data_IF_388160843699
#
_entry.id   IF_388160843699
#
_cell.length_a   1.000
_cell.length_b   1.000
_cell.length_c   1.000
_cell.angle_alpha   90.00
_cell.angle_beta   90.00
_cell.angle_gamma   90.00
#
_symmetry.space_group_name_H-M   'P 1'
#
loop_
_entity.id
_entity.type
_entity.pdbx_description
1 polymer ?
#
# COMPACT_ATOMS: atom_id res chain seq x y z
N UNK A 1 -17.08 2.72 12.53
CA UNK A 1 -16.28 2.18 13.77
C UNK A 1 -15.61 1.44 12.45
N UNK A 2 -15.74 1.06 11.62
CA UNK A 2 -14.40 0.66 11.02
C UNK A 2 -13.12 1.25 10.53
N UNK A 3 -13.83 2.59 9.97
CA UNK A 3 -12.97 3.72 9.10
C UNK A 3 -11.53 4.27 9.90
N UNK A 4 -11.70 4.51 11.31
CA UNK A 4 -10.78 5.18 11.67
C UNK A 4 -9.11 4.34 12.40
N UNK A 5 -9.63 3.06 12.85
CA UNK A 5 -8.63 1.85 12.85
C UNK A 5 -8.19 1.26 11.94
N UNK A 6 -8.83 1.19 10.64
CA UNK A 6 -8.30 0.84 9.29
C UNK A 6 -6.96 1.91 9.30
N UNK A 7 -7.24 3.40 9.22
CA UNK A 7 -6.43 4.44 9.21
C UNK A 7 -5.22 4.32 10.16
N UNK A 8 -5.30 3.61 11.17
CA UNK A 8 -3.90 3.58 12.25
C UNK A 8 -3.06 1.96 11.80
N UNK A 9 -3.66 1.05 11.91
CA UNK A 9 -3.13 -0.33 11.41
C UNK A 9 -2.73 -0.13 9.88
N UNK A 10 -3.24 0.81 8.75
CA UNK A 10 -2.63 1.02 7.44
C UNK A 10 -1.30 1.51 7.58
N UNK A 11 -1.46 2.76 8.80
CA UNK A 11 -0.12 3.39 8.87
C UNK A 11 0.73 2.86 9.48
N UNK A 12 0.44 1.60 10.06
CA UNK A 12 1.64 1.19 11.00
C UNK A 12 2.11 -0.32 10.50
N UNK A 13 1.38 -0.43 9.08
CA UNK A 13 1.49 -1.54 8.06
C UNK A 13 2.37 -0.81 7.22
N UNK A 14 1.62 0.38 6.43
CA UNK A 14 2.54 0.92 5.68
C UNK A 14 4.14 1.00 5.83
N UNK A 15 4.08 1.22 7.66
CA UNK A 15 5.70 1.66 7.71
C UNK A 15 6.35 0.62 8.15
N UNK A 16 5.83 -0.60 8.12
CA UNK A 16 6.77 -1.77 8.59
C UNK A 16 6.96 -2.67 7.20
N UNK A 17 5.98 -2.69 6.43
CA UNK A 17 5.82 -3.59 5.15
C UNK A 17 6.54 -2.76 3.74
N UNK A 18 6.71 -1.33 3.49
CA UNK A 18 7.60 -0.33 3.12
C UNK A 18 9.10 -0.14 3.46
N UNK A 19 9.48 -1.10 3.86
CA UNK A 19 10.74 -0.85 4.37
C UNK A 19 11.71 -0.72 2.94
N UNK A 20 11.20 -0.78 1.73
CA UNK A 20 11.70 -0.48 0.67
C UNK A 20 11.20 1.37 0.53
N UNK A 21 11.06 1.88 0.94
CA UNK A 21 11.01 3.56 1.29
C UNK A 21 11.84 4.01 -0.36
N UNK A 22 10.63 4.85 -1.17
CA UNK A 22 11.18 5.75 -2.26
C UNK A 22 10.34 4.90 -3.41
N UNK A 23 9.56 3.81 -3.72
CA UNK A 23 9.57 3.39 -4.88
C UNK A 23 7.54 4.16 -5.02
N UNK A 24 6.72 3.63 -4.38
CA UNK A 24 5.42 3.83 -4.29
C UNK A 24 5.50 5.04 -3.77
N UNK A 25 5.86 5.65 -2.59
CA UNK A 25 5.52 7.12 -1.98
C UNK A 25 6.31 8.25 -3.69
N UNK A 26 7.41 8.07 -4.42
CA UNK A 26 8.14 9.14 -5.62
C UNK A 26 7.10 8.44 -6.37
N UNK A 27 6.54 7.70 -6.51
CA UNK A 27 5.79 6.90 -7.89
C UNK A 27 4.66 7.80 -7.86
N UNK A 28 3.74 7.77 -6.84
CA UNK A 28 2.80 8.70 -6.32
C UNK A 28 2.93 9.98 -6.44
N UNK A 29 4.21 10.63 -6.16
CA UNK A 29 4.18 12.16 -6.41
C UNK A 29 4.92 12.48 -8.12
N UNK A 30 5.72 11.69 -8.32
CA UNK A 30 6.49 11.88 -9.98
C UNK A 30 5.32 11.64 -10.55
N UNK A 31 4.26 10.46 -11.03
CA UNK A 31 3.45 10.42 -12.00
C UNK A 31 2.05 11.44 -12.14
N UNK A 32 2.25 12.02 -10.86
CA UNK A 32 1.46 13.68 -10.22
C UNK A 32 1.83 14.75 -10.40
N UNK A 33 2.93 15.55 -10.88
CA UNK A 33 4.06 16.46 -11.13
C UNK A 33 4.88 16.05 -11.98
N UNK A 34 6.01 15.23 -12.34
CA UNK A 34 6.64 15.36 -13.50
C UNK A 34 6.06 14.43 -14.95
N UNK A 35 6.68 15.04 -15.55
CA UNK A 35 5.41 15.00 -17.16
C UNK A 35 6.82 14.13 -18.07
N UNK A 36 7.50 13.39 -17.18
CA UNK A 36 8.73 12.55 -17.81
C UNK A 36 9.04 11.67 -17.16
N UNK A 37 7.83 11.29 -16.08
CA UNK A 37 7.88 10.17 -14.98
C UNK A 37 7.73 8.91 -15.80
N UNK A 38 8.66 7.61 -16.07
CA UNK A 38 8.57 6.58 -16.19
C UNK A 38 8.71 5.45 -15.28
N UNK A 39 7.94 4.03 -15.13
CA UNK A 39 7.79 3.44 -14.30
C UNK A 39 8.25 2.03 -15.09
N UNK A 40 9.18 1.18 -14.85
CA UNK A 40 9.35 0.37 -15.39
C UNK A 40 8.86 -1.04 -15.34
N UNK A 41 8.42 -1.93 -16.28
CA UNK A 41 7.17 -2.89 -16.27
C UNK A 41 7.77 -3.73 -14.90
N UNK A 42 8.67 -3.94 -14.14
CA UNK A 42 9.02 -4.83 -13.08
C UNK A 42 8.71 -3.76 -11.80
N UNK A 43 8.81 -2.92 -11.89
CA UNK A 43 8.91 -1.80 -11.06
C UNK A 43 7.25 -1.91 -10.37
N UNK A 44 6.41 -1.37 -11.85
CA UNK A 44 4.93 -1.90 -11.48
C UNK A 44 4.66 -3.18 -11.22
N UNK A 45 5.14 -4.25 -11.64
CA UNK A 45 4.64 -6.13 -11.21
C UNK A 45 5.11 -6.08 -9.79
N UNK A 46 6.21 -5.35 -9.70
CA UNK A 46 6.66 -5.11 -7.92
C UNK A 46 5.34 -4.33 -7.18
N UNK A 47 5.17 -3.38 -7.33
CA UNK A 47 4.39 -2.93 -6.54
C UNK A 47 2.62 -3.25 -6.38
N UNK A 48 2.29 -3.72 -7.49
CA UNK A 48 1.18 -4.87 -7.92
C UNK A 48 1.04 -5.92 -6.51
N UNK A 49 2.32 -6.50 -6.50
CA UNK A 49 2.33 -8.01 -5.89
C UNK A 49 2.01 -7.59 -4.26
N UNK A 50 3.12 -6.29 -4.05
CA UNK A 50 3.13 -5.58 -2.68
C UNK A 50 1.68 -5.47 -2.30
N UNK A 51 0.94 -4.91 -3.18
CA UNK A 51 -0.66 -4.19 -2.94
C UNK A 51 -1.66 -5.48 -2.91
N UNK A 52 -1.42 -6.37 -2.88
CA UNK A 52 -1.97 -7.47 -3.31
C UNK A 52 -1.99 -8.44 -2.00
N UNK A 53 -0.67 -8.34 -2.05
CA UNK A 53 -0.53 -8.81 -0.53
C UNK A 53 -1.04 -8.04 0.72
N UNK A 54 -0.97 -6.86 1.31
CA UNK A 54 -1.66 -5.77 1.60
C UNK A 54 -3.17 -6.06 1.87
N UNK A 55 -3.74 -6.14 0.61
CA UNK A 55 -4.97 -6.17 0.69
C UNK A 55 -5.63 -7.70 1.23
N UNK A 56 -4.70 -8.87 0.95
CA UNK A 56 -5.40 -10.24 1.43
C UNK A 56 -4.87 -10.08 3.45
N UNK A 57 -4.04 -9.46 3.53
CA UNK A 57 -3.81 -9.29 4.70
C UNK A 57 -5.10 -8.16 5.61
N UNK A 58 -5.42 -7.50 4.85
CA UNK A 58 -6.06 -6.65 5.17
C UNK A 58 -7.84 -6.94 5.58
N UNK A 59 -7.88 -7.92 4.51
CA UNK A 59 -9.03 -8.51 4.36
C UNK A 59 -8.92 -9.13 5.63
N UNK A 60 -8.36 -10.73 5.87
CA UNK A 60 -8.14 -11.21 6.92
C UNK A 60 -8.78 -10.29 8.61
N UNK A 61 -7.69 -9.59 8.35
CA UNK A 61 -8.06 -8.68 9.57
C UNK A 61 -9.38 -8.55 9.83
N UNK A 62 -9.82 -7.19 8.37
CA UNK A 62 -11.16 -6.82 9.02
C UNK A 62 -12.39 -7.65 9.11
N UNK A 63 -12.14 -8.85 8.25
CA UNK A 63 -13.03 -9.60 8.37
C UNK A 63 -13.16 -10.77 10.25
N UNK A 64 -11.94 -10.69 10.49
CA UNK A 64 -12.06 -11.13 12.17
C UNK A 64 -12.40 -10.04 12.96
N UNK A 65 -12.15 -8.79 12.44
CA UNK A 65 -13.34 -8.21 13.34
C UNK A 65 -14.56 -7.55 13.45
N UNK A 66 -14.83 -8.06 12.33
CA UNK A 66 -16.58 -7.28 11.48
C UNK A 66 -16.97 -9.07 12.73
N UNK A 67 -17.18 -10.08 12.39
CA UNK A 67 -17.11 -11.17 12.89
C UNK A 67 -17.16 -11.48 14.37
N UNK A 68 -17.05 -10.26 15.30
CA UNK A 68 -16.49 -10.29 16.54
C UNK A 68 -17.32 -9.52 17.68
#
# INVERSE_FOLDING_TARGET
MCKFIMLNYLKYFCNRLLNKKNILEKAYVDARYDKNYRISREQLLYLIERIDRLKMIMEKFCLERINR
#
